data_IF_389932688256
#
_entry.id   IF_389932688256
#
_cell.length_a   1.000
_cell.length_b   1.000
_cell.length_c   1.000
_cell.angle_alpha   90.00
_cell.angle_beta   90.00
_cell.angle_gamma   90.00
#
_symmetry.space_group_name_H-M   'P 1'
#
loop_
_entity.id
_entity.type
_entity.pdbx_description
1 polymer ?
#
# COMPACT_ATOMS: atom_id res chain seq x y z
N UNK A 1 14.10 30.37 8.61
CA UNK A 1 13.78 29.01 9.27
C UNK A 1 12.36 28.77 9.76
N UNK A 2 11.81 29.57 10.32
CA UNK A 2 10.54 29.81 11.42
C UNK A 2 9.16 29.13 10.16
N UNK A 3 9.18 29.69 9.12
CA UNK A 3 8.32 29.42 8.01
C UNK A 3 8.04 27.88 7.58
N UNK A 4 9.28 27.79 7.38
CA UNK A 4 9.59 26.44 6.89
C UNK A 4 9.23 24.87 7.94
N UNK A 5 9.28 25.97 9.47
CA UNK A 5 8.89 24.86 10.34
C UNK A 5 7.43 24.13 10.36
N UNK A 6 6.78 25.51 10.27
CA UNK A 6 5.40 25.30 10.32
C UNK A 6 4.31 24.72 9.31
N UNK A 7 5.07 24.57 8.10
CA UNK A 7 5.10 23.74 7.10
C UNK A 7 5.68 22.06 7.12
N UNK A 8 6.52 21.94 7.30
CA UNK A 8 7.02 20.42 8.11
C UNK A 8 6.24 19.81 9.25
N UNK A 9 5.68 20.80 9.82
CA UNK A 9 4.75 20.44 11.07
C UNK A 9 3.92 19.86 10.47
N UNK A 10 3.18 20.39 9.52
CA UNK A 10 1.91 20.55 9.02
C UNK A 10 2.05 19.17 8.02
N UNK A 11 2.95 18.89 7.45
CA UNK A 11 3.14 17.87 6.71
C UNK A 11 3.50 16.67 7.48
N UNK A 12 3.96 16.72 8.74
CA UNK A 12 4.25 15.78 9.80
C UNK A 12 2.85 15.08 10.34
N UNK A 13 1.35 16.63 10.41
CA UNK A 13 0.62 16.07 11.03
C UNK A 13 -0.68 15.30 10.18
N UNK A 14 -0.06 16.00 8.87
CA UNK A 14 -1.40 15.54 7.70
C UNK A 14 -0.48 13.86 7.66
N UNK A 15 0.61 13.70 7.62
CA UNK A 15 1.24 11.91 7.48
C UNK A 15 0.76 11.22 8.54
N UNK A 16 0.22 11.79 9.63
CA UNK A 16 -0.29 10.82 10.41
C UNK A 16 -1.33 10.22 10.19
N UNK A 17 -2.19 11.56 10.12
CA UNK A 17 -3.86 11.38 10.17
C UNK A 17 -3.73 10.18 9.05
N UNK A 18 -3.24 10.40 7.58
CA UNK A 18 -3.33 9.45 6.72
C UNK A 18 -3.04 8.39 7.13
N UNK A 19 -1.97 8.20 7.92
CA UNK A 19 -1.18 6.76 8.49
C UNK A 19 -2.42 5.68 9.46
N UNK A 20 -2.92 7.00 10.08
CA UNK A 20 -4.18 6.13 11.08
C UNK A 20 -4.88 5.43 9.73
N UNK A 21 -5.83 6.56 9.40
CA UNK A 21 -6.37 5.96 8.55
C UNK A 21 -6.49 4.56 7.22
N UNK A 22 -4.83 4.36 6.95
CA UNK A 22 -4.26 3.49 5.88
C UNK A 22 -4.25 2.22 6.95
N UNK A 23 -3.97 2.49 8.39
CA UNK A 23 -3.53 1.23 9.24
C UNK A 23 -4.63 0.84 9.42
N UNK A 24 -6.04 1.50 9.91
CA UNK A 24 -7.31 0.92 9.87
C UNK A 24 -7.79 0.16 8.55
N UNK A 25 -7.54 0.61 7.53
CA UNK A 25 -8.48 -0.04 6.62
C UNK A 25 -7.47 -1.20 6.24
N UNK A 26 -5.72 -0.95 6.21
CA UNK A 26 -5.10 -2.15 4.99
C UNK A 26 -4.19 -2.93 6.41
N UNK A 27 -4.88 -3.20 7.91
CA UNK A 27 -3.96 -4.04 8.37
C UNK A 27 -4.06 -5.42 8.08
N UNK A 28 -3.03 -6.04 7.62
CA UNK A 28 -2.83 -7.65 7.47
C UNK A 28 -3.03 -8.05 6.13
N UNK A 29 -3.39 -6.63 5.19
CA UNK A 29 -3.78 -7.22 3.87
C UNK A 29 -2.90 -7.81 3.26
N UNK A 30 -1.63 -7.61 3.35
CA UNK A 30 -0.39 -7.35 2.35
C UNK A 30 0.58 -8.27 2.89
N UNK A 31 0.23 -9.63 3.79
CA UNK A 31 0.69 -11.12 4.27
C UNK A 31 0.38 -11.79 3.40
N UNK A 32 -0.77 -11.66 2.26
CA UNK A 32 -0.99 -12.99 1.77
C UNK A 32 -0.47 -13.08 0.33
N UNK A 33 0.12 -14.00 -0.14
CA UNK A 33 0.77 -14.70 -1.91
C UNK A 33 0.24 -16.21 -2.59
N UNK A 34 0.71 -16.30 -3.45
CA UNK A 34 0.24 -17.46 -3.98
C UNK A 34 1.64 -18.09 -3.87
N UNK A 35 1.02 -19.31 -3.70
CA UNK A 35 2.06 -20.38 -3.05
C UNK A 35 2.10 -21.88 -4.08
N UNK A 36 3.47 -22.68 -4.74
CA UNK A 36 2.47 -23.55 -5.64
C UNK A 36 2.16 -25.03 -4.90
N UNK A 37 1.24 -25.40 -5.26
CA UNK A 37 0.63 -26.59 -4.68
C UNK A 37 1.69 -27.67 -4.61
N UNK A 38 2.07 -28.54 -4.14
CA UNK A 38 3.17 -29.77 -3.86
C UNK A 38 2.99 -31.18 -4.16
N UNK A 39 3.91 -31.03 -5.83
CA UNK A 39 4.13 -32.43 -5.84
C UNK A 39 5.94 -32.36 -5.80
N UNK A 40 6.24 -31.27 -4.85
CA UNK A 40 8.05 -31.12 -4.81
C UNK A 40 7.34 -30.49 -3.26
N UNK A 41 8.77 -30.71 -2.51
CA UNK A 41 9.12 -31.08 -0.97
C UNK A 41 8.93 -29.55 -0.21
N UNK A 42 9.42 -28.35 -1.63
CA UNK A 42 9.52 -26.79 -0.93
C UNK A 42 8.49 -26.22 -1.34
N UNK A 43 7.64 -25.60 -1.06
CA UNK A 43 6.99 -24.79 -0.65
C UNK A 43 7.53 -23.55 -1.59
N UNK A 44 7.44 -23.28 -2.99
CA UNK A 44 8.34 -22.11 -3.42
C UNK A 44 7.01 -21.21 -3.37
N UNK A 45 7.19 -19.76 -3.19
CA UNK A 45 6.64 -18.75 -3.68
C UNK A 45 6.33 -18.66 -4.98
N UNK A 46 5.45 -18.98 -5.48
CA UNK A 46 4.73 -18.15 -7.30
C UNK A 46 5.19 -16.58 -7.49
N UNK A 47 6.41 -16.99 -7.99
CA UNK A 47 7.32 -15.22 -7.92
C UNK A 47 8.26 -14.87 -8.79
N UNK A 48 7.96 -14.67 -10.24
CA UNK A 48 9.47 -13.87 -10.70
C UNK A 48 9.83 -12.64 -10.30
N UNK A 49 10.50 -11.87 -10.76
CA UNK A 49 11.00 -10.55 -10.07
C UNK A 49 9.94 -9.79 -8.97
N UNK A 50 8.61 -10.24 -8.73
CA UNK A 50 8.26 -9.57 -7.63
C UNK A 50 6.83 -10.01 -7.20
N UNK A 51 6.91 -10.03 -6.36
CA UNK A 51 5.71 -10.88 -5.25
C UNK A 51 4.83 -9.94 -5.48
N UNK A 52 3.34 -10.76 -5.91
CA UNK A 52 2.19 -9.37 -5.52
C UNK A 52 1.35 -10.38 -4.54
N UNK A 53 0.47 -9.49 -3.60
CA UNK A 53 -0.59 -9.49 -2.99
C UNK A 53 -1.65 -10.28 -3.60
N UNK A 54 -2.38 -11.75 -3.15
CA UNK A 54 -3.60 -12.35 -3.20
C UNK A 54 -4.83 -12.12 -2.38
N UNK A 55 -6.32 -12.32 -2.72
CA UNK A 55 -7.45 -12.75 -2.13
C UNK A 55 -7.55 -14.11 -1.88
N UNK A 56 -7.77 -14.31 -0.76
CA UNK A 56 -8.47 -15.92 -0.24
C UNK A 56 -9.51 -16.57 -0.97
N UNK A 57 -10.32 -15.44 -1.41
CA UNK A 57 -11.78 -15.56 -2.35
C UNK A 57 -11.48 -16.31 -3.76
N UNK A 58 -11.31 -17.40 -3.91
CA UNK A 58 -11.61 -18.37 -5.19
C UNK A 58 -13.40 -18.46 -5.72
N UNK A 59 -14.06 -17.63 -4.82
CA UNK A 59 -15.44 -17.93 -5.41
C UNK A 59 -16.05 -16.50 -6.43
N UNK A 60 -15.92 -16.59 -7.58
CA UNK A 60 -15.78 -15.47 -8.54
C UNK A 60 -17.16 -14.29 -8.36
N UNK A 61 -18.08 -14.83 -7.71
CA UNK A 61 -19.18 -13.86 -6.98
C UNK A 61 -19.29 -13.42 -5.68
N UNK A 62 -18.13 -13.84 -5.35
CA UNK A 62 -17.85 -13.16 -3.81
C UNK A 62 -16.45 -12.59 -4.09
N UNK A 63 -15.88 -12.61 -5.01
CA UNK A 63 -14.21 -12.04 -5.33
C UNK A 63 -14.32 -10.61 -5.37
N UNK A 64 -13.59 -9.71 -4.34
CA UNK A 64 -13.84 -8.42 -4.92
C UNK A 64 -13.69 -7.53 -6.53
N UNK A 65 -14.18 -7.05 -6.90
CA UNK A 65 -13.63 -6.92 -8.42
C UNK A 65 -12.36 -6.06 -8.33
N UNK A 66 -11.61 -6.52 -9.27
CA UNK A 66 -9.99 -6.04 -9.24
C UNK A 66 -9.30 -6.70 -8.22
N UNK A 67 -9.32 -8.08 -7.02
CA UNK A 67 -8.56 -8.55 -6.54
C UNK A 67 -7.90 -9.99 -7.57
N UNK A 68 -6.74 -9.66 -6.77
CA UNK A 68 -5.92 -11.17 -7.38
C UNK A 68 -6.03 -12.81 -6.91
N UNK A 69 -6.65 -13.25 -8.33
CA UNK A 69 -6.68 -14.57 -7.86
C UNK A 69 -5.93 -15.27 -8.21
N UNK A 70 -4.96 -16.08 -7.62
CA UNK A 70 -4.11 -17.64 -7.83
C UNK A 70 -4.61 -18.38 -9.14
N UNK A 71 -3.46 -18.52 -10.02
CA UNK A 71 -4.18 -19.41 -10.85
C UNK A 71 -4.16 -21.18 -10.51
N UNK A 72 -4.96 -22.38 -10.63
CA UNK A 72 -5.23 -23.30 -10.61
C UNK A 72 -3.74 -23.78 -9.71
N UNK A 73 -2.91 -23.95 -10.64
CA UNK A 73 -1.44 -24.25 -9.82
C UNK A 73 -0.78 -23.98 -8.64
N UNK A 74 -1.54 -22.77 -8.15
CA UNK A 74 -1.39 -22.09 -6.87
C UNK A 74 -2.35 -21.75 -5.68
N UNK A 75 -1.97 -21.69 -4.80
CA UNK A 75 -3.27 -21.27 -3.46
C UNK A 75 -2.75 -20.06 -2.55
N UNK A 76 -3.29 -19.08 -2.60
CA UNK A 76 -3.08 -18.21 -1.99
C UNK A 76 -3.24 -18.31 -0.18
N UNK A 77 -1.98 -18.20 0.17
CA UNK A 77 -1.66 -18.48 1.90
C UNK A 77 -1.04 -17.10 2.22
N UNK A 78 -1.21 -17.09 3.61
CA UNK A 78 -0.38 -16.53 4.25
C UNK A 78 0.99 -16.78 4.88
N UNK A 79 1.55 -16.03 5.12
CA UNK A 79 3.02 -16.25 5.59
C UNK A 79 3.74 -15.74 5.00
N UNK A 80 3.26 -14.29 3.85
CA UNK A 80 4.18 -13.31 3.17
C UNK A 80 4.80 -12.58 4.24
N UNK A 81 6.06 -12.14 4.08
CA UNK A 81 6.80 -10.54 4.97
C UNK A 81 6.00 -9.45 4.67
N UNK A 82 5.38 -9.45 3.18
CA UNK A 82 4.93 -8.26 2.09
C UNK A 82 5.85 -7.55 1.23
N UNK A 83 5.09 -6.56 0.90
CA UNK A 83 6.27 -6.03 -0.31
C UNK A 83 7.26 -5.28 -0.06
N UNK A 84 8.51 -5.06 -0.46
CA UNK A 84 9.46 -4.31 -0.18
C UNK A 84 10.27 -5.38 0.71
N UNK A 85 10.16 -6.70 0.94
CA UNK A 85 11.09 -6.87 2.14
C UNK A 85 9.78 -6.57 3.53
N UNK A 86 8.67 -6.63 3.64
CA UNK A 86 7.75 -6.36 4.69
C UNK A 86 7.91 -4.60 4.61
N UNK A 87 8.98 -3.65 3.90
CA UNK A 87 9.32 -2.42 4.70
C UNK A 87 7.43 -1.66 4.19
N UNK A 88 6.91 -2.11 3.32
CA UNK A 88 5.81 -1.41 2.55
C UNK A 88 4.42 -2.06 3.16
N UNK A 89 4.11 -2.01 4.37
CA UNK A 89 2.59 -2.20 5.48
C UNK A 89 2.57 -0.96 5.88
N UNK A 90 0.83 -1.53 6.42
CA UNK A 90 -0.03 -1.07 7.12
C UNK A 90 0.22 -1.21 8.21
N UNK A 91 0.47 -2.36 8.70
CA UNK A 91 0.33 -3.08 9.77
C UNK A 91 0.50 -2.47 11.50
N UNK A 92 2.11 -1.54 11.28
CA UNK A 92 2.00 -0.53 12.20
C UNK A 92 2.02 0.60 12.13
N UNK A 93 2.15 1.53 13.03
CA UNK A 93 2.14 3.13 12.71
C UNK A 93 3.20 3.72 11.94
N UNK A 94 4.81 3.53 12.66
CA UNK A 94 5.55 3.45 12.07
C UNK A 94 5.90 3.19 10.25
N UNK A 95 5.71 1.92 10.44
CA UNK A 95 5.67 1.74 8.95
C UNK A 95 4.41 2.16 7.69
N UNK A 96 3.00 2.55 8.15
CA UNK A 96 2.11 3.62 7.91
C UNK A 96 3.09 4.31 7.37
N UNK A 97 3.52 5.42 8.22
CA UNK A 97 3.70 6.62 7.98
C UNK A 97 4.92 6.21 6.72
N UNK A 98 5.91 5.63 7.12
CA UNK A 98 7.24 5.69 5.84
C UNK A 98 6.10 5.58 4.83
N UNK A 99 5.23 4.33 4.39
CA UNK A 99 4.57 3.95 3.03
C UNK A 99 3.82 5.37 2.78
N UNK A 100 3.54 6.10 3.95
CA UNK A 100 2.20 7.02 3.49
C UNK A 100 3.56 7.93 2.68
N UNK A 101 4.44 8.51 3.45
CA UNK A 101 5.31 9.38 3.15
C UNK A 101 6.19 9.24 1.61
N UNK A 102 6.07 7.81 1.45
CA UNK A 102 6.78 6.97 0.10
C UNK A 102 5.71 7.74 -0.97
N UNK A 103 4.65 7.63 -0.60
CA UNK A 103 3.05 7.77 -1.45
C UNK A 103 3.17 9.35 -1.72
N UNK A 104 3.45 10.14 -0.32
CA UNK A 104 3.25 11.73 -0.61
C UNK A 104 4.88 11.99 -1.56
N UNK A 105 5.85 11.37 -1.98
CA UNK A 105 6.72 11.78 -2.68
C UNK A 105 6.34 11.89 -3.99
N UNK A 106 5.42 10.93 -4.52
CA UNK A 106 4.58 10.50 -5.38
C UNK A 106 5.65 9.64 -6.25
N UNK A 107 6.60 8.78 -5.23
CA UNK A 107 7.04 7.81 -5.64
C UNK A 107 6.89 6.33 -5.66
N UNK A 108 6.42 5.24 -5.95
CA UNK A 108 5.66 3.91 -6.07
C UNK A 108 4.68 4.11 -5.79
N UNK A 109 3.75 5.33 -5.33
CA UNK A 109 2.35 4.73 -4.58
C UNK A 109 1.38 4.24 -5.61
N UNK A 110 1.28 4.23 -7.36
CA UNK A 110 0.75 3.52 -7.77
C UNK A 110 0.61 1.98 -7.56
N UNK A 111 2.15 1.53 -7.33
CA UNK A 111 2.11 -0.25 -7.32
C UNK A 111 1.96 -0.34 -5.58
N UNK A 112 1.99 0.62 -4.83
CA UNK A 112 0.94 0.43 -3.32
C UNK A 112 -0.53 0.34 -3.66
N UNK A 113 -0.87 1.34 -4.56
CA UNK A 113 -2.28 1.21 -4.96
C UNK A 113 -2.57 -0.05 -5.51
N UNK A 114 -1.78 -1.17 -6.15
CA UNK A 114 -2.25 -1.80 -7.00
C UNK A 114 -1.79 -3.37 -6.02
N UNK A 115 -0.89 -3.35 -5.08
CA UNK A 115 -1.31 -4.38 -4.17
C UNK A 115 -2.12 -4.17 -3.59
N UNK A 116 -2.68 -3.12 -2.67
CA UNK A 116 -4.08 -2.80 -2.24
C UNK A 116 -5.24 -3.52 -2.70
N UNK A 117 -5.05 -3.47 -3.98
CA UNK A 117 -6.32 -3.68 -5.24
C UNK A 117 -6.41 -4.86 -5.26
N UNK A 118 -4.61 -5.75 -5.69
CA UNK A 118 -4.94 -7.28 -5.37
C UNK A 118 -5.07 -7.60 -4.09
N UNK A 119 -5.17 -7.19 -3.04
CA UNK A 119 -6.32 -8.20 -1.85
C UNK A 119 -6.69 -7.71 -1.12
N UNK A 120 -7.24 -6.58 -2.03
CA UNK A 120 -8.90 -6.16 -1.12
C UNK A 120 -9.77 -5.75 -2.10
N UNK A 121 -9.40 -5.60 -3.74
CA UNK A 121 -9.97 -5.34 -4.61
C UNK A 121 -10.10 -3.73 -4.32
N UNK A 122 -10.78 -3.50 -5.84
CA UNK A 122 -10.14 -2.14 -6.52
C UNK A 122 -11.20 -1.37 -6.61
N UNK A 123 -12.32 -1.55 -5.54
CA UNK A 123 -13.52 -0.74 -5.97
C UNK A 123 -13.81 0.48 -4.64
N UNK A 124 -13.18 0.36 -3.62
CA UNK A 124 -12.59 1.15 -2.68
C UNK A 124 -11.40 2.10 -2.36
N UNK A 125 -10.15 1.40 -2.69
CA UNK A 125 -8.81 2.08 -2.45
C UNK A 125 -8.65 3.57 -2.78
N UNK A 126 -9.17 4.24 -4.26
CA UNK A 126 -8.87 4.92 -4.73
C UNK A 126 -9.33 5.81 -3.81
N UNK A 127 -10.54 5.55 -3.21
CA UNK A 127 -10.77 7.00 -2.06
C UNK A 127 -9.75 7.45 -1.23
N UNK A 128 -9.04 6.59 -0.74
CA UNK A 128 -7.51 6.51 0.15
C UNK A 128 -6.82 7.31 -0.42
N UNK A 129 -6.44 6.59 -1.57
CA UNK A 129 -4.82 7.23 -2.33
C UNK A 129 -5.08 8.12 -3.28
N UNK A 130 -6.20 8.91 -4.06
CA UNK A 130 -6.50 9.93 -4.52
C UNK A 130 -6.42 10.94 -3.43
N UNK A 131 -7.39 11.32 -2.48
CA UNK A 131 -6.71 12.98 -1.96
C UNK A 131 -5.44 12.75 -1.34
N UNK A 132 -5.05 11.32 -0.51
CA UNK A 132 -3.57 10.95 -0.20
C UNK A 132 -2.84 12.08 -1.21
N UNK A 133 -2.54 11.27 -2.37
CA UNK A 133 -2.27 12.21 -3.72
C UNK A 133 -2.56 14.18 -3.87
N UNK A 134 -3.60 14.27 -3.78
CA UNK A 134 -3.78 15.56 -4.14
C UNK A 134 -3.29 16.49 -2.76
N UNK A 135 -3.74 16.07 -1.48
CA UNK A 135 -3.84 17.04 -0.42
C UNK A 135 -2.16 16.68 0.01
N UNK A 136 -1.28 15.37 -0.17
CA UNK A 136 -0.08 15.16 0.43
C UNK A 136 1.12 15.88 -0.64
N UNK A 137 0.73 15.67 -2.12
CA UNK A 137 1.87 15.92 -2.94
C UNK A 137 1.68 17.13 -3.09
N UNK A 138 0.42 17.75 -4.11
CA UNK A 138 0.30 18.93 -4.65
C UNK A 138 0.12 19.94 -3.59
N UNK A 139 -0.64 19.44 -2.59
CA UNK A 139 -0.71 21.22 -2.24
C UNK A 139 0.67 21.32 -1.52
N UNK A 140 1.41 20.00 -0.79
CA UNK A 140 2.63 20.18 -0.04
C UNK A 140 3.99 21.19 -0.85
N UNK A 141 3.97 21.02 -2.12
CA UNK A 141 4.96 21.23 -3.00
C UNK A 141 4.77 22.75 -3.36
N UNK A 142 3.26 23.01 -3.53
CA UNK A 142 3.22 24.54 -3.95
C UNK A 142 3.49 25.59 -2.39
N UNK A 143 2.67 24.30 -0.91
CA UNK A 143 3.98 25.48 -0.26
C UNK A 143 4.60 25.74 0.05
N UNK A 144 5.43 24.78 -0.11
CA UNK A 144 6.93 24.80 -0.20
C UNK A 144 7.91 25.90 -1.41
N UNK A 145 7.13 25.76 -2.37
CA UNK A 145 7.41 26.96 -3.62
C UNK A 145 6.93 28.17 -3.05
N UNK A 146 5.79 28.47 -2.57
CA UNK A 146 5.12 29.53 -1.77
C UNK A 146 6.01 30.38 -0.61
N UNK A 147 6.26 29.59 0.13
CA UNK A 147 7.57 30.34 1.15
C UNK A 147 8.60 30.60 0.57
N UNK A 148 9.15 29.77 -0.20
CA UNK A 148 10.50 30.02 -1.09
C UNK A 148 10.78 31.66 -2.18
N UNK A 149 9.32 32.14 -2.77
CA UNK A 149 9.38 32.87 -3.02
C UNK A 149 8.52 34.13 -2.39
N UNK A 150 8.43 34.29 -0.97
CA UNK A 150 8.12 35.36 -0.51
C UNK A 150 9.08 35.64 0.51
#
# INVERSE_FOLDING_TARGET
MAPLLQIGLLVLFAIVIFAIIGLDFYEGALHKTCYLLPDKVDIEKEGGEQETPCTMLTDPDKTPKGAYVCPNSSVCREGWEGPNFGITSFDNIFFAMLTVFQCITMEGWTAILYWTNDALGSTYNWIYFVPLIILGSFFMLNLVLGVLSG
#
